data_IF_483409445435
#
_entry.id   IF_483409445435
#
_cell.length_a   1.000
_cell.length_b   1.000
_cell.length_c   1.000
_cell.angle_alpha   90.00
_cell.angle_beta   90.00
_cell.angle_gamma   90.00
#
_symmetry.space_group_name_H-M   'P 1'
#
loop_
_entity.id
_entity.type
_entity.pdbx_description
1 polymer ?
#
# COMPACT_ATOMS: atom_id res chain seq x y z
N UNK A 1 -20.65 -37.87 -2.28
CA UNK A 1 -19.30 -37.23 -1.75
C UNK A 1 -18.76 -36.96 -2.50
N UNK A 2 -18.79 -35.31 -2.74
CA UNK A 2 -18.37 -34.34 -4.09
C UNK A 2 -17.29 -33.52 -3.26
N UNK A 3 -15.95 -33.75 -3.34
CA UNK A 3 -15.40 -33.09 -2.38
C UNK A 3 -14.70 -31.42 -3.18
N UNK A 4 -15.72 -30.60 -2.26
CA UNK A 4 -15.83 -29.21 -1.94
C UNK A 4 -14.28 -28.70 -2.27
N UNK A 5 -13.42 -29.40 -1.53
CA UNK A 5 -11.91 -28.87 -0.90
C UNK A 5 -10.87 -28.16 -1.94
N UNK A 6 -11.58 -28.16 -3.42
CA UNK A 6 -10.27 -27.38 -4.51
C UNK A 6 -10.64 -26.48 -5.21
N UNK A 7 -11.43 -25.47 -4.77
CA UNK A 7 -11.89 -24.37 -5.55
C UNK A 7 -11.29 -23.06 -4.59
N UNK A 8 -11.10 -23.25 -3.43
CA UNK A 8 -10.49 -22.39 -2.58
C UNK A 8 -8.94 -21.68 -2.48
N UNK A 9 -8.00 -22.62 -3.28
CA UNK A 9 -6.87 -22.10 -3.32
C UNK A 9 -6.55 -21.57 -4.05
N UNK A 10 -7.13 -21.28 -5.53
CA UNK A 10 -6.58 -20.66 -6.98
C UNK A 10 -6.20 -19.72 -6.84
N UNK A 11 -7.44 -19.02 -5.69
CA UNK A 11 -7.61 -17.12 -6.06
C UNK A 11 -6.69 -16.54 -5.36
N UNK A 12 -5.88 -17.18 -4.92
CA UNK A 12 -4.51 -17.18 -3.57
C UNK A 12 -2.87 -16.47 -4.41
N UNK A 13 -2.76 -16.90 -5.30
CA UNK A 13 -1.77 -17.07 -5.30
C UNK A 13 -1.40 -15.84 -6.64
N UNK A 14 -2.43 -15.35 -7.23
CA UNK A 14 -2.62 -14.28 -8.69
C UNK A 14 -2.37 -12.90 -7.47
N UNK A 15 -3.03 -12.56 -6.29
CA UNK A 15 -3.05 -11.63 -5.03
C UNK A 15 -1.12 -11.38 -4.54
N UNK A 16 -0.51 -12.94 -4.53
CA UNK A 16 0.91 -12.87 -3.77
C UNK A 16 1.67 -12.59 -5.02
N UNK A 17 1.50 -12.62 -6.00
CA UNK A 17 1.99 -12.33 -7.58
C UNK A 17 1.62 -11.01 -8.03
N UNK A 18 0.43 -10.50 -7.37
CA UNK A 18 0.58 -9.06 -8.10
C UNK A 18 1.64 -8.06 -6.86
N UNK A 19 1.23 -8.16 -5.62
CA UNK A 19 2.01 -7.68 -4.73
C UNK A 19 3.71 -8.08 -4.65
N UNK A 20 4.17 -9.11 -4.72
CA UNK A 20 5.74 -9.07 -5.44
C UNK A 20 6.27 -8.72 -6.35
N UNK A 21 5.48 -9.03 -7.26
CA UNK A 21 5.85 -7.67 -8.80
C UNK A 21 5.81 -5.88 -8.68
N UNK A 22 4.84 -6.03 -7.80
CA UNK A 22 4.44 -4.18 -7.47
C UNK A 22 5.86 -3.93 -6.51
N UNK A 23 5.98 -4.93 -5.55
CA UNK A 23 7.11 -4.67 -4.63
C UNK A 23 8.65 -4.72 -5.24
N UNK A 24 9.03 -5.63 -6.23
CA UNK A 24 10.07 -5.77 -7.56
C UNK A 24 10.06 -4.62 -8.31
N UNK A 25 8.74 -3.90 -8.72
CA UNK A 25 9.07 -2.99 -9.60
C UNK A 25 9.42 -1.32 -8.74
N UNK A 26 8.90 -1.36 -7.96
CA UNK A 26 8.93 -0.32 -6.91
C UNK A 26 10.17 0.14 -6.22
N UNK A 27 10.97 -1.28 -6.20
CA UNK A 27 12.45 -1.44 -5.89
C UNK A 27 13.51 -1.07 -7.19
N UNK A 28 13.27 -1.38 -8.52
CA UNK A 28 13.72 -1.44 -9.03
C UNK A 28 14.00 0.30 -9.46
N UNK A 29 12.40 0.87 -9.51
CA UNK A 29 12.28 2.04 -10.14
C UNK A 29 12.93 3.40 -9.15
N UNK A 30 12.52 2.76 -7.74
CA UNK A 30 13.45 3.75 -6.17
C UNK A 30 15.16 3.12 -6.34
N UNK A 31 15.06 2.30 -7.08
CA UNK A 31 16.99 2.88 -7.17
C UNK A 31 17.46 2.91 -8.72
N UNK A 32 16.96 3.49 -9.40
CA UNK A 32 17.23 3.35 -11.29
C UNK A 32 17.76 4.86 -11.29
N UNK A 33 19.11 5.33 -11.10
CA UNK A 33 19.14 6.59 -11.80
C UNK A 33 18.80 7.26 -12.77
N UNK A 34 18.55 6.72 -13.93
CA UNK A 34 18.00 6.62 -15.18
C UNK A 34 16.38 7.48 -14.63
N UNK A 35 15.43 6.59 -14.01
CA UNK A 35 14.41 7.61 -14.12
C UNK A 35 13.95 8.72 -13.10
N UNK A 36 15.20 8.96 -12.57
CA UNK A 36 15.06 10.61 -11.85
C UNK A 36 15.57 11.47 -12.50
N UNK A 37 16.91 11.17 -13.53
CA UNK A 37 17.17 12.26 -14.15
C UNK A 37 16.56 13.17 -14.98
N UNK A 38 15.79 12.41 -15.77
CA UNK A 38 14.80 13.01 -16.87
C UNK A 38 13.50 13.87 -16.26
N UNK A 39 13.07 13.71 -14.99
CA UNK A 39 11.98 14.23 -14.77
C UNK A 39 12.04 15.71 -14.43
N UNK A 40 12.86 16.61 -14.71
CA UNK A 40 13.02 18.11 -14.61
C UNK A 40 12.81 18.46 -16.02
N UNK A 41 12.03 18.09 -16.99
CA UNK A 41 11.32 19.01 -18.13
C UNK A 41 10.14 18.60 -18.60
N UNK A 42 9.63 17.54 -18.67
CA UNK A 42 8.15 17.06 -19.30
C UNK A 42 7.12 16.64 -18.34
N UNK A 43 6.58 18.14 -18.34
CA UNK A 43 5.15 18.37 -17.30
C UNK A 43 3.95 17.31 -18.75
N UNK A 44 3.54 16.64 -17.69
CA UNK A 44 2.87 15.60 -18.36
C UNK A 44 1.38 15.64 -17.79
N UNK A 45 0.33 14.99 -18.15
CA UNK A 45 -1.18 15.48 -18.01
C UNK A 45 -1.28 14.90 -16.54
N UNK A 46 -0.71 14.24 -15.76
CA UNK A 46 -0.56 13.72 -14.40
C UNK A 46 -0.13 14.80 -13.59
N UNK A 47 0.37 15.72 -14.04
CA UNK A 47 1.10 16.87 -13.10
C UNK A 47 -0.36 17.96 -12.91
N UNK A 48 -1.67 18.19 -13.55
CA UNK A 48 -2.42 18.56 -13.34
C UNK A 48 -3.74 17.87 -12.37
N UNK A 49 -3.75 16.61 -12.01
CA UNK A 49 -4.18 16.01 -11.35
C UNK A 49 -3.56 15.77 -9.35
N UNK A 50 -1.86 16.25 -9.95
CA UNK A 50 -1.09 16.51 -9.02
C UNK A 50 -1.01 17.38 -7.97
N UNK A 51 -1.16 18.50 -9.07
CA UNK A 51 -1.26 20.05 -8.95
C UNK A 51 -2.02 20.25 -7.69
N UNK A 52 -3.45 19.52 -7.80
CA UNK A 52 -4.59 19.87 -7.35
C UNK A 52 -4.12 19.06 -5.74
N UNK A 53 -3.46 18.11 -5.97
CA UNK A 53 -3.23 17.32 -4.34
C UNK A 53 -1.81 18.72 -4.18
N UNK A 54 -0.89 19.12 -4.96
CA UNK A 54 0.14 19.15 -4.37
C UNK A 54 -0.12 21.20 -3.74
N UNK A 55 -0.99 21.20 -4.06
CA UNK A 55 -1.55 22.79 -3.20
C UNK A 55 -2.01 22.15 -2.00
N UNK A 56 -2.50 21.08 -2.11
CA UNK A 56 -2.85 20.64 -0.71
C UNK A 56 -1.43 20.16 0.38
N UNK A 57 -0.56 19.83 -0.43
CA UNK A 57 0.55 19.96 0.65
C UNK A 57 1.90 20.95 0.29
N UNK A 58 1.78 21.92 -0.08
CA UNK A 58 2.52 23.32 0.41
C UNK A 58 2.70 23.54 1.79
N UNK A 59 1.67 23.41 2.43
CA UNK A 59 1.46 23.43 3.79
C UNK A 59 2.29 22.49 4.68
N UNK A 60 2.71 21.08 3.85
CA UNK A 60 3.49 19.57 5.15
C UNK A 60 4.65 19.95 4.14
N UNK A 61 5.14 21.25 3.40
CA UNK A 61 6.66 20.77 3.04
C UNK A 61 6.65 19.65 2.19
N UNK A 62 5.78 19.02 1.61
CA UNK A 62 6.05 18.28 0.29
C UNK A 62 6.65 19.12 -0.84
N UNK A 63 7.28 20.27 -1.15
CA UNK A 63 7.66 20.97 -2.08
C UNK A 63 7.89 19.77 -3.33
N UNK A 64 8.50 18.98 -3.16
CA UNK A 64 8.93 18.09 -4.42
C UNK A 64 8.48 16.59 -5.09
N UNK A 65 8.20 16.78 -6.22
CA UNK A 65 7.28 15.63 -6.88
C UNK A 65 7.72 14.60 -6.46
N UNK A 66 8.88 14.12 -6.35
CA UNK A 66 9.54 12.51 -5.58
C UNK A 66 8.66 12.49 -4.20
N UNK A 67 8.91 12.93 -3.74
CA UNK A 67 7.60 12.70 -2.01
C UNK A 67 6.61 12.35 -2.36
N UNK A 68 5.47 12.91 -3.27
CA UNK A 68 4.48 12.01 -3.67
C UNK A 68 4.63 10.87 -4.25
N UNK A 69 5.52 10.91 -5.00
CA UNK A 69 5.73 9.31 -5.58
C UNK A 69 6.02 8.30 -4.27
N UNK A 70 6.48 8.44 -3.26
CA UNK A 70 7.23 7.56 -2.45
C UNK A 70 5.42 7.66 -1.43
N UNK A 71 5.21 8.66 -1.27
CA UNK A 71 3.72 8.34 -0.76
C UNK A 71 2.74 7.75 -0.99
N UNK A 72 2.79 8.11 -2.80
CA UNK A 72 1.72 7.28 -3.44
C UNK A 72 1.89 5.55 -3.63
N UNK A 73 3.52 5.61 -3.65
CA UNK A 73 3.96 3.92 -4.16
C UNK A 73 3.91 2.88 -3.06
N UNK A 74 3.78 3.65 -2.06
CA UNK A 74 3.64 3.38 -0.59
C UNK A 74 2.55 2.56 -0.22
N UNK A 75 1.58 4.19 -0.26
CA UNK A 75 -0.36 4.20 -0.06
C UNK A 75 -0.50 2.75 -1.07
N UNK A 76 -0.04 2.28 -2.64
CA UNK A 76 -0.55 1.20 -3.04
C UNK A 76 0.00 -0.23 -2.63
N UNK A 77 1.37 0.33 -2.17
CA UNK A 77 1.83 -1.08 -1.56
C UNK A 77 1.24 -1.70 -0.55
N UNK A 78 0.75 -0.88 -0.10
CA UNK A 78 0.16 -0.98 1.71
C UNK A 78 -1.15 -1.69 1.34
N UNK A 79 -2.14 -0.85 0.97
CA UNK A 79 -3.43 -1.63 -0.14
C UNK A 79 -2.97 -2.95 -0.40
N UNK A 80 -2.10 -3.02 -1.45
CA UNK A 80 -2.40 -4.62 -1.80
C UNK A 80 -1.90 -5.43 -0.93
N UNK A 81 -1.24 -5.19 0.46
CA UNK A 81 -0.52 -5.87 0.86
C UNK A 81 -1.75 -6.05 1.82
N UNK A 82 -2.54 -5.50 2.31
CA UNK A 82 -4.00 -5.34 3.31
C UNK A 82 -4.36 -6.37 2.60
N UNK A 83 -4.97 -6.14 1.22
CA UNK A 83 -5.95 -6.94 0.32
C UNK A 83 -5.43 -8.51 0.05
N UNK A 84 -4.22 -8.77 0.30
CA UNK A 84 -3.14 -9.99 0.13
C UNK A 84 -3.86 -10.81 1.56
N UNK A 85 -3.85 -10.01 2.54
CA UNK A 85 -3.85 -10.19 3.90
C UNK A 85 -5.40 -10.71 4.44
N UNK A 86 -6.25 -10.18 3.51
CA UNK A 86 -7.55 -9.84 3.61
C UNK A 86 -8.53 -11.07 3.03
N UNK A 87 -7.47 -11.82 1.66
CA UNK A 87 -7.77 -13.36 1.63
C UNK A 87 -7.30 -14.22 1.87
N UNK A 88 -7.04 -14.08 2.89
CA UNK A 88 -6.59 -15.07 4.01
C UNK A 88 -7.25 -15.86 5.14
N UNK A 89 -8.93 -14.84 5.95
CA UNK A 89 -9.41 -14.70 6.96
C UNK A 89 -9.94 -16.00 6.69
N UNK A 90 -10.06 -16.88 7.45
CA UNK A 90 -10.95 -17.64 6.97
C UNK A 90 -12.31 -16.81 8.36
N UNK A 91 -13.72 -17.09 8.44
CA UNK A 91 -14.78 -16.38 8.89
C UNK A 91 -14.80 -16.86 10.27
N UNK A 92 -14.12 -17.26 11.20
CA UNK A 92 -14.06 -17.68 12.71
C UNK A 92 -13.46 -16.97 14.15
N UNK A 93 -12.87 -16.18 13.75
CA UNK A 93 -12.01 -15.39 14.69
C UNK A 93 -11.78 -14.45 14.46
N UNK A 94 -12.83 -13.26 13.77
CA UNK A 94 -12.11 -12.25 12.67
C UNK A 94 -11.27 -10.85 13.53
N UNK A 95 -12.30 -10.82 14.88
CA UNK A 95 -12.03 -8.98 15.00
C UNK A 95 -10.07 -8.71 15.66
N UNK A 96 -10.24 -9.81 16.77
CA UNK A 96 -8.72 -9.60 17.21
C UNK A 96 -7.60 -9.65 16.29
N UNK A 97 -7.39 -11.06 14.99
CA UNK A 97 -6.75 -11.52 13.84
C UNK A 97 -6.57 -9.96 13.18
N UNK A 98 -7.63 -9.46 13.13
CA UNK A 98 -7.61 -8.61 11.80
C UNK A 98 -6.21 -7.67 12.56
N UNK A 99 -6.51 -7.08 13.76
CA UNK A 99 -5.89 -5.85 14.19
C UNK A 99 -4.35 -6.43 14.74
N UNK A 100 -4.00 -7.57 15.32
CA UNK A 100 -2.52 -7.85 15.56
C UNK A 100 -1.66 -8.12 13.69
N UNK A 101 -2.76 -8.69 12.87
CA UNK A 101 -2.20 -9.16 11.75
C UNK A 101 -1.96 -7.54 11.04
N UNK A 102 -2.68 -6.68 11.34
CA UNK A 102 -2.96 -5.49 10.26
C UNK A 102 -1.39 -4.68 11.10
N UNK A 103 -1.59 -4.55 12.25
CA UNK A 103 0.41 -4.28 12.85
C UNK A 103 1.41 -4.46 12.64
N UNK A 104 0.99 -6.04 12.22
CA UNK A 104 2.24 -7.14 11.46
C UNK A 104 2.60 -6.48 10.38
N UNK A 105 1.77 -6.06 9.40
CA UNK A 105 1.56 -5.77 8.15
C UNK A 105 2.53 -4.42 8.10
N UNK A 106 1.79 -3.50 8.51
CA UNK A 106 2.26 -1.88 8.98
C UNK A 106 4.10 -2.17 9.07
N UNK A 107 4.29 -2.55 10.28
CA UNK A 107 5.57 -2.75 10.78
C UNK A 107 6.54 -3.65 9.30
N UNK A 108 6.10 -4.74 8.89
CA UNK A 108 6.99 -4.78 8.06
C UNK A 108 6.92 -4.02 7.04
N UNK A 109 6.12 -3.25 6.54
CA UNK A 109 5.99 -2.29 5.38
C UNK A 109 7.00 -0.97 5.88
N UNK A 110 6.89 -0.59 7.11
CA UNK A 110 8.17 0.10 7.72
C UNK A 110 9.70 -0.29 7.68
N UNK A 111 10.02 -1.91 7.74
CA UNK A 111 11.10 -2.27 7.71
C UNK A 111 11.18 -2.27 6.22
N UNK A 112 10.74 -2.20 5.27
CA UNK A 112 10.67 -2.57 4.02
C UNK A 112 11.41 -0.89 3.36
N UNK A 113 10.08 -0.21 3.80
CA UNK A 113 10.40 1.28 3.23
C UNK A 113 11.87 2.16 4.10
N UNK A 114 12.12 1.24 4.95
CA UNK A 114 13.71 2.19 5.61
C UNK A 114 14.95 1.37 4.80
N UNK A 115 14.56 -0.36 4.50
CA UNK A 115 15.47 -0.97 3.41
C UNK A 115 15.53 -0.38 2.43
N UNK A 116 14.69 -0.13 1.26
CA UNK A 116 14.55 0.87 0.11
C UNK A 116 15.25 1.92 0.24
N UNK A 117 15.26 2.67 1.43
CA UNK A 117 16.11 4.18 1.76
C UNK A 117 17.34 3.65 1.97
N UNK A 118 17.98 2.46 2.84
CA UNK A 118 19.26 2.53 3.29
C UNK A 118 20.27 2.10 2.19
N UNK A 119 18.93 1.29 1.12
CA UNK A 119 20.12 0.34 -0.07
C UNK A 119 20.32 1.50 -1.16
N UNK A 120 19.68 2.92 -1.21
CA UNK A 120 19.86 3.72 -2.10
C UNK A 120 20.96 4.22 -2.20
N UNK A 121 22.63 4.16 -1.19
CA UNK A 121 23.45 4.58 -1.11
C UNK A 121 24.81 3.53 -2.19
N UNK A 122 24.01 2.74 -2.43
CA UNK A 122 24.62 1.60 -3.29
C UNK A 122 24.64 1.81 -4.72
N UNK A 123 23.41 2.65 -4.65
CA UNK A 123 23.21 2.93 -6.26
C UNK A 123 23.33 4.36 -6.82
N UNK A 124 24.38 5.11 -5.79
CA UNK A 124 24.85 6.36 -6.41
C UNK A 124 23.89 7.71 -5.79
N UNK A 125 22.63 6.57 -5.24
CA UNK A 125 21.75 8.50 -4.32
C UNK A 125 22.08 8.34 -2.62
N UNK A 126 21.28 9.51 -2.32
CA UNK A 126 21.58 9.67 -0.73
C UNK A 126 20.27 9.42 -0.36
N UNK A 127 20.21 8.51 0.90
CA UNK A 127 19.66 8.57 1.81
C UNK A 127 18.95 9.63 2.46
N UNK A 128 17.55 10.00 2.43
CA UNK A 128 16.75 10.98 2.94
C UNK A 128 15.39 10.38 3.63
N UNK A 129 15.50 11.40 4.68
CA UNK A 129 14.58 10.87 6.06
C UNK A 129 13.32 11.53 5.44
N UNK A 130 13.08 12.20 4.81
CA UNK A 130 11.61 13.00 4.05
C UNK A 130 11.21 11.89 2.85
N UNK A 131 12.02 11.53 2.72
CA UNK A 131 10.85 10.13 1.83
C UNK A 131 10.88 9.20 2.67
N UNK A 132 11.93 8.43 3.33
CA UNK A 132 11.31 7.77 4.36
C UNK A 132 10.16 7.76 5.32
N UNK A 133 9.83 9.34 5.50
CA UNK A 133 8.54 9.82 5.85
C UNK A 133 7.62 9.91 5.20
N UNK A 134 7.62 10.45 3.75
CA UNK A 134 6.51 10.27 2.69
C UNK A 134 6.23 8.89 2.97
N UNK A 135 7.24 7.35 2.79
CA UNK A 135 6.85 6.24 2.43
C UNK A 135 5.88 5.80 4.20
N UNK A 136 6.16 6.51 4.67
CA UNK A 136 5.64 6.16 6.39
C UNK A 136 4.11 6.66 6.19
N UNK A 137 3.84 8.14 5.61
CA UNK A 137 2.29 8.68 5.55
C UNK A 137 1.83 7.43 4.51
N UNK A 138 2.38 7.48 3.45
CA UNK A 138 1.77 6.41 2.44
C UNK A 138 0.72 5.07 3.65
N UNK A 139 1.92 4.55 4.33
CA UNK A 139 1.52 3.21 4.87
C UNK A 139 0.55 3.45 5.99
N UNK A 140 0.34 4.70 6.14
CA UNK A 140 -0.91 4.67 7.51
C UNK A 140 -1.86 5.02 7.08
N UNK A 141 -2.07 5.81 6.13
CA UNK A 141 -2.86 6.24 5.02
C UNK A 141 -3.64 4.72 4.49
N UNK A 142 -2.72 3.96 4.09
CA UNK A 142 -2.99 2.51 3.49
C UNK A 142 -3.71 1.81 4.60
N UNK A 143 -3.19 1.71 5.83
CA UNK A 143 -3.92 1.16 6.89
C UNK A 143 -5.30 1.39 7.18
N UNK A 144 -5.66 3.13 7.16
CA UNK A 144 -6.73 3.48 7.76
C UNK A 144 -7.59 3.35 6.58
N UNK A 145 -7.11 3.65 5.24
CA UNK A 145 -8.16 2.82 4.61
C UNK A 145 -8.72 1.36 4.39
N UNK A 146 -8.12 0.74 4.59
CA UNK A 146 -8.21 -0.80 4.80
C UNK A 146 -9.08 -0.90 6.34
N UNK A 147 -8.86 -0.35 7.02
CA UNK A 147 -9.50 -0.39 8.57
C UNK A 147 -11.33 -0.55 8.12
N UNK A 148 -11.01 1.30 7.65
CA UNK A 148 -12.24 2.17 6.99
C UNK A 148 -13.09 1.26 6.34
N UNK A 149 -12.78 0.06 5.05
CA UNK A 149 -12.97 -0.76 4.16
C UNK A 149 -13.25 -1.96 5.00
N UNK A 150 -12.78 -2.52 6.45
CA UNK A 150 -13.32 -3.70 7.00
C UNK A 150 -14.71 -3.65 7.64
N UNK A 151 -14.51 -2.25 8.77
CA UNK A 151 -15.64 -1.70 9.50
C UNK A 151 -16.61 -1.27 8.58
N UNK A 152 -16.93 -0.79 7.27
CA UNK A 152 -18.38 -0.33 6.43
C UNK A 152 -18.50 -2.28 5.69
N UNK A 153 -17.47 -3.01 5.77
CA UNK A 153 -18.23 -3.85 5.25
C UNK A 153 -18.68 -4.80 6.40
N UNK A 154 -18.30 -4.79 7.79
CA UNK A 154 -18.69 -5.42 8.73
C UNK A 154 -19.87 -5.17 8.94
N UNK A 155 -19.95 -3.62 9.15
CA UNK A 155 -21.46 -3.22 9.29
C UNK A 155 -22.48 -3.45 8.21
N UNK A 156 -22.41 -3.30 7.00
CA UNK A 156 -23.10 -4.10 5.80
C UNK A 156 -23.63 -5.33 5.95
N UNK A 157 -22.85 -6.55 6.19
CA UNK A 157 -23.10 -7.58 6.69
C UNK A 157 -23.76 -7.79 7.35
N UNK A 158 -24.04 -7.25 8.64
CA UNK A 158 -24.44 -7.29 10.20
C UNK A 158 -26.19 -7.10 9.83
N UNK A 159 -26.13 -5.77 8.72
CA UNK A 159 -27.35 -5.18 8.08
C UNK A 159 -28.52 -6.20 7.47
N UNK A 160 -27.57 -6.81 6.32
CA UNK A 160 -27.86 -7.86 5.79
C UNK A 160 -28.50 -9.52 6.64
N UNK A 161 -27.64 -9.71 7.23
CA UNK A 161 -28.33 -10.63 7.99
C UNK A 161 -30.07 -10.21 8.86
N UNK A 162 -29.94 -9.39 9.10
CA UNK A 162 -31.26 -8.69 10.18
C UNK A 162 -32.43 -8.67 9.39
N UNK A 163 -32.57 -8.52 7.66
CA UNK A 163 -33.47 -8.43 6.88
C UNK A 163 -33.91 -9.87 6.84
N UNK A 164 -33.17 -10.81 7.31
CA UNK A 164 -33.40 -12.71 6.14
C UNK A 164 -34.23 -13.15 7.51
N UNK A 165 -34.37 -12.80 9.11
CA UNK A 165 -34.72 -13.14 9.90
C UNK A 165 -36.23 -12.83 10.36
N UNK A 166 -36.85 -12.18 9.59
CA UNK A 166 -38.10 -11.90 9.43
C UNK A 166 -38.95 -12.72 8.09
#
# INVERSE_FOLDING_TARGET
MVSEGATHHRSFYPRRLILTLYAALLFFMTHNPLVHAESAEETSWFDGLLMGLVRFGHDLRLERPDKWFHLAAFLVLGLLAFWTAAGRQKKTSADCRWITGGWMIVLGLLIWGWLDEATQPFFGRHFDWNDYLANAVGIFLAAILAAMLYVTRSIWCKFRSGFTTG
#
